data_IF_115637457719
#
_entry.id   IF_115637457719
#
_cell.length_a   1.000
_cell.length_b   1.000
_cell.length_c   1.000
_cell.angle_alpha   90.00
_cell.angle_beta   90.00
_cell.angle_gamma   90.00
#
_symmetry.space_group_name_H-M   'P 1'
#
loop_
_entity.id
_entity.type
_entity.pdbx_description
1 polymer ?
#
# COMPACT_ATOMS: atom_id res chain seq x y z
N UNK A 1 -7.98 8.37 10.67
CA UNK A 1 -8.31 8.05 10.16
C UNK A 1 -7.15 7.01 9.55
N UNK A 2 -7.14 5.86 9.36
CA UNK A 2 -5.71 5.41 8.47
C UNK A 2 -6.57 4.42 7.66
N UNK A 3 -5.76 4.55 5.90
CA UNK A 3 -6.42 3.57 5.58
C UNK A 3 -5.05 2.67 5.52
N UNK A 4 -5.46 1.27 4.91
CA UNK A 4 -4.65 0.00 5.22
C UNK A 4 -4.91 -0.65 3.76
N UNK A 5 -3.35 -0.74 3.62
CA UNK A 5 -3.41 -1.62 2.09
C UNK A 5 -2.29 -2.78 2.21
N UNK A 6 -2.36 -3.62 1.73
CA UNK A 6 -1.28 -4.99 1.72
C UNK A 6 -0.15 -4.63 0.91
N UNK A 7 -0.52 -4.35 -0.19
CA UNK A 7 1.05 -3.47 -1.62
C UNK A 7 0.40 -2.25 -2.10
N UNK A 8 1.19 -1.27 -1.67
CA UNK A 8 1.19 -0.17 -2.37
C UNK A 8 1.73 -0.18 -3.60
N UNK A 9 1.48 -0.67 -4.95
CA UNK A 9 1.75 -0.41 -6.07
C UNK A 9 2.00 1.14 -6.98
N UNK A 10 0.76 1.01 -7.74
CA UNK A 10 0.46 2.38 -8.89
C UNK A 10 -0.27 3.90 -7.92
N UNK A 11 -1.02 3.02 -7.12
CA UNK A 11 -1.66 3.80 -5.86
C UNK A 11 -2.90 3.84 -6.06
N UNK A 12 -3.83 3.65 -7.52
CA UNK A 12 -4.94 3.86 -7.75
C UNK A 12 -5.77 3.40 -6.73
N UNK A 13 -5.59 2.48 -6.26
CA UNK A 13 -6.92 1.84 -4.95
C UNK A 13 -6.80 2.52 -3.54
N UNK A 14 -6.00 2.84 -3.32
CA UNK A 14 -5.65 4.08 -2.71
C UNK A 14 -6.13 5.26 -2.67
N UNK A 15 -5.81 5.73 -3.64
CA UNK A 15 -6.45 6.95 -4.26
C UNK A 15 -8.05 7.15 -4.67
N UNK A 16 -8.75 5.97 -4.89
CA UNK A 16 -9.99 6.11 -4.90
C UNK A 16 -10.48 5.92 -3.49
N UNK A 17 -10.37 5.14 -2.62
CA UNK A 17 -10.17 5.01 -1.34
C UNK A 17 -10.22 6.77 -0.56
N UNK A 18 -9.20 7.34 -0.62
CA UNK A 18 -8.93 8.41 -0.05
C UNK A 18 -9.96 9.02 -0.66
N UNK A 19 -10.25 9.61 -1.83
CA UNK A 19 -11.33 10.59 -2.37
C UNK A 19 -12.60 10.05 -2.32
N UNK A 20 -12.96 9.06 -1.48
CA UNK A 20 -14.21 8.85 -1.03
C UNK A 20 -14.36 9.22 -0.07
N UNK A 21 -13.26 9.16 0.73
CA UNK A 21 -13.10 9.39 2.30
C UNK A 21 -13.11 10.69 2.13
N UNK A 22 -12.46 11.49 1.52
CA UNK A 22 -12.49 13.29 1.81
C UNK A 22 -13.67 13.46 1.65
N UNK A 23 -14.53 13.04 0.65
CA UNK A 23 -15.95 13.49 0.86
C UNK A 23 -17.11 13.80 2.20
N UNK A 24 -16.31 12.91 2.92
CA UNK A 24 -16.64 12.75 4.35
C UNK A 24 -16.13 14.16 5.33
N UNK A 25 -16.16 14.61 6.19
CA UNK A 25 -15.64 15.07 7.11
C UNK A 25 -14.96 14.78 8.38
N UNK A 26 -13.69 14.68 7.43
CA UNK A 26 -12.76 14.04 8.28
C UNK A 26 -11.46 14.59 8.73
N UNK A 27 -11.08 14.51 10.48
CA UNK A 27 -10.03 15.58 11.01
C UNK A 27 -8.31 15.37 10.09
N UNK A 28 -8.49 14.35 9.72
CA UNK A 28 -7.15 13.68 8.87
C UNK A 28 -7.30 12.78 8.49
N UNK A 29 -6.26 11.95 7.67
CA UNK A 29 -6.03 10.57 6.82
C UNK A 29 -4.60 10.69 7.11
N UNK A 30 -4.55 9.04 7.47
CA UNK A 30 -2.92 8.69 7.50
C UNK A 30 -3.12 7.65 6.37
N UNK A 31 -2.19 7.04 5.56
CA UNK A 31 -1.81 5.80 4.80
C UNK A 31 -0.72 4.99 5.20
N UNK A 32 -1.21 3.52 4.95
CA UNK A 32 -0.23 2.28 6.01
C UNK A 32 -0.46 1.25 4.85
N UNK A 33 0.81 0.70 4.51
CA UNK A 33 1.11 -0.27 3.85
C UNK A 33 2.05 -1.74 4.61
N UNK A 34 1.54 -2.80 4.11
CA UNK A 34 2.62 -3.60 4.47
C UNK A 34 3.95 -3.49 3.59
N UNK A 35 3.67 -3.58 2.54
CA UNK A 35 4.80 -3.43 1.57
C UNK A 35 4.38 -2.12 0.49
N UNK A 36 5.79 -1.45 0.38
CA UNK A 36 5.30 -0.58 -1.01
C UNK A 36 6.68 -0.53 -1.89
N UNK A 37 6.35 -0.88 -3.34
CA UNK A 37 6.70 -1.07 -4.77
C UNK A 37 7.40 -0.04 -5.34
N UNK A 38 7.53 1.42 -4.74
CA UNK A 38 7.76 2.48 -5.31
C UNK A 38 7.08 2.56 -7.05
N UNK A 39 6.26 2.09 -7.35
CA UNK A 39 6.19 2.24 -8.93
C UNK A 39 4.60 2.71 -8.95
N UNK A 40 5.15 4.21 -8.74
CA UNK A 40 3.38 5.16 -8.52
C UNK A 40 2.91 5.77 -9.88
N UNK A 41 1.85 5.33 -10.09
CA UNK A 41 1.61 6.24 -10.99
C UNK A 41 0.16 7.68 -10.38
N UNK A 42 0.29 7.06 -9.70
CA UNK A 42 -1.11 7.92 -8.63
C UNK A 42 -0.01 8.57 -7.61
N UNK A 43 -0.28 9.89 -7.11
CA UNK A 43 -0.05 11.11 -5.97
C UNK A 43 -0.62 10.72 -4.65
N UNK A 44 -0.25 9.23 -4.40
CA UNK A 44 -0.32 8.64 -3.48
C UNK A 44 0.83 8.31 -2.38
N UNK A 45 0.89 7.87 -1.68
CA UNK A 45 2.27 7.50 -1.06
C UNK A 45 2.02 6.69 0.81
N UNK A 46 2.02 6.07 1.02
CA UNK A 46 2.16 4.81 2.31
C UNK A 46 2.93 6.25 3.51
N UNK A 47 2.21 6.85 4.45
CA UNK A 47 2.64 7.80 5.48
C UNK A 47 4.16 6.64 6.03
N UNK A 48 3.46 5.23 6.33
CA UNK A 48 4.39 4.10 7.08
C UNK A 48 4.07 2.89 6.43
N UNK A 49 5.13 1.88 5.96
CA UNK A 49 5.45 1.03 4.74
C UNK A 49 6.37 0.08 5.59
N UNK A 50 5.44 -0.99 6.12
CA UNK A 50 6.51 -2.37 6.88
C UNK A 50 8.04 -2.93 5.74
N UNK A 51 7.25 -2.83 4.88
CA UNK A 51 8.79 -3.12 3.73
C UNK A 51 8.58 -1.99 2.82
N UNK A 52 9.98 -1.07 2.53
CA UNK A 52 10.08 -0.62 0.60
C UNK A 52 10.70 -1.47 -0.05
N UNK A 53 10.75 -1.73 -1.20
CA UNK A 53 11.42 -2.71 -2.19
C UNK A 53 11.43 -1.74 -3.57
N UNK A 54 12.47 -1.91 -4.35
CA UNK A 54 13.03 -0.96 -5.50
C UNK A 54 12.58 -2.26 -5.93
N UNK A 55 11.62 -2.69 -6.76
CA UNK A 55 11.30 -3.76 -7.95
C UNK A 55 11.40 -3.27 -9.28
N UNK A 56 11.50 -4.26 -9.86
CA UNK A 56 10.97 -3.77 -11.64
C UNK A 56 9.54 -4.06 -11.76
N UNK A 57 9.14 -3.55 -12.61
CA UNK A 57 7.80 -3.95 -13.53
C UNK A 57 7.61 -5.68 -13.11
N UNK A 58 8.35 -6.22 -13.49
CA UNK A 58 8.32 -7.83 -14.34
C UNK A 58 8.10 -8.83 -12.78
N UNK A 59 9.09 -7.98 -11.67
CA UNK A 59 8.94 -8.52 -10.38
C UNK A 59 7.40 -8.60 -10.12
N UNK A 60 7.24 -9.88 -9.31
CA UNK A 60 5.88 -10.42 -8.79
C UNK A 60 6.19 -10.03 -6.83
N UNK A 61 5.41 -9.66 -6.66
CA UNK A 61 5.28 -9.62 -4.86
C UNK A 61 4.03 -10.74 -4.56
N UNK A 62 4.77 -11.54 -3.57
CA UNK A 62 3.74 -12.69 -2.88
C UNK A 62 3.95 -12.83 -1.83
N UNK A 63 2.28 -12.41 -0.98
CA UNK A 63 2.70 -11.91 0.87
C UNK A 63 1.66 -13.45 1.05
N UNK A 64 2.54 -14.54 1.60
CA UNK A 64 1.96 -15.60 2.09
C UNK A 64 1.96 -15.54 3.77
N UNK A 65 0.36 -15.37 4.14
CA UNK A 65 0.33 -15.68 5.28
C UNK A 65 -0.62 -16.85 6.14
N UNK A 66 0.21 -17.25 6.83
CA UNK A 66 0.07 -18.53 7.65
C UNK A 66 -0.12 -17.89 9.19
N UNK A 67 -0.39 -19.49 10.03
CA UNK A 67 -0.79 -19.35 11.29
C UNK A 67 0.11 -18.75 12.00
N UNK A 68 0.86 -17.50 12.59
CA UNK A 68 1.73 -16.86 13.21
C UNK A 68 3.44 -16.46 12.41
N UNK A 69 2.69 -16.81 11.06
CA UNK A 69 3.96 -16.41 10.07
C UNK A 69 3.42 -15.60 8.61
N UNK A 70 4.04 -14.06 8.68
CA UNK A 70 3.98 -13.24 7.22
C UNK A 70 5.41 -13.41 6.71
N UNK A 71 5.36 -14.06 5.39
CA UNK A 71 6.46 -13.91 4.81
C UNK A 71 5.97 -13.13 3.55
N UNK A 72 7.25 -12.38 2.90
CA UNK A 72 6.81 -11.61 1.51
C UNK A 72 8.06 -12.24 0.78
N UNK A 73 7.96 -12.62 -0.78
CA UNK A 73 8.44 -13.32 -1.38
C UNK A 73 8.45 -12.16 -2.76
N UNK A 74 9.90 -11.94 -3.21
CA UNK A 74 9.82 -10.95 -4.47
C UNK A 74 10.43 -12.28 -5.56
N UNK A 75 9.60 -12.45 -6.48
CA UNK A 75 9.18 -13.70 -7.35
C UNK A 75 9.70 -13.35 -8.86
#
# INVERSE_FOLDING_TARGET
>A
MILIDDVLNTGKTLMHAAAYLTSMQIAGMKTISLIDRRHRSFPIKADWAGLTLSTTLQEHISVKITSGKYEVFLV
#
